data_IF_501292636718
#
_entry.id   IF_501292636718
#
_cell.length_a   1.000
_cell.length_b   1.000
_cell.length_c   1.000
_cell.angle_alpha   90.00
_cell.angle_beta   90.00
_cell.angle_gamma   90.00
#
_symmetry.space_group_name_H-M   'P 1'
#
loop_
_entity.id
_entity.type
_entity.pdbx_description
1 polymer ?
#
# COMPACT_ATOMS: atom_id res chain seq x y z
N UNK A 1 -41.74 34.41 -45.24
CA UNK A 1 -41.34 32.97 -44.98
C UNK A 1 -39.83 32.69 -44.16
N UNK A 2 -38.97 33.42 -44.36
CA UNK A 2 -37.75 33.50 -44.47
C UNK A 2 -37.24 33.39 -42.52
N UNK A 3 -37.79 34.25 -42.07
CA UNK A 3 -37.71 34.36 -40.39
C UNK A 3 -37.98 33.66 -39.61
N UNK A 4 -38.99 32.62 -39.55
CA UNK A 4 -38.94 32.02 -39.25
C UNK A 4 -38.55 30.21 -39.32
N UNK A 5 -37.72 29.98 -39.86
CA UNK A 5 -36.70 29.08 -40.92
C UNK A 5 -35.82 29.61 -40.26
N UNK A 6 -34.90 30.61 -40.21
CA UNK A 6 -33.82 31.20 -39.36
C UNK A 6 -33.51 30.92 -37.77
N UNK A 7 -34.82 31.35 -37.16
CA UNK A 7 -34.83 31.12 -35.86
C UNK A 7 -35.02 29.58 -35.42
N UNK A 8 -35.76 28.76 -36.36
CA UNK A 8 -35.51 27.09 -35.98
C UNK A 8 -33.97 26.65 -36.34
N UNK A 9 -33.52 26.97 -37.16
CA UNK A 9 -31.87 26.48 -37.36
C UNK A 9 -30.96 27.48 -36.41
N UNK A 10 -31.13 28.64 -35.81
CA UNK A 10 -30.32 29.02 -34.75
C UNK A 10 -30.61 28.04 -33.38
N UNK A 11 -32.32 27.36 -33.43
CA UNK A 11 -32.49 27.02 -32.32
C UNK A 11 -31.84 25.86 -32.35
N UNK A 12 -31.97 24.63 -33.46
CA UNK A 12 -31.50 23.55 -33.43
C UNK A 12 -29.51 23.46 -33.45
N UNK A 13 -29.00 24.46 -34.10
CA UNK A 13 -27.65 24.70 -33.40
C UNK A 13 -26.96 25.28 -32.27
N UNK A 14 -28.12 25.84 -31.38
CA UNK A 14 -28.24 25.59 -29.90
C UNK A 14 -28.30 24.51 -28.97
N UNK A 15 -29.17 24.16 -29.60
CA UNK A 15 -29.45 22.52 -29.01
C UNK A 15 -28.42 21.36 -29.11
N UNK A 16 -28.15 21.47 -30.66
CA UNK A 16 -27.11 20.80 -30.43
C UNK A 16 -26.17 20.99 -29.90
N UNK A 17 -25.41 22.63 -30.05
CA UNK A 17 -24.11 22.82 -29.27
C UNK A 17 -24.12 22.16 -27.72
N UNK A 18 -25.32 22.66 -27.34
CA UNK A 18 -25.88 22.29 -25.60
C UNK A 18 -25.43 21.02 -25.77
N UNK A 19 -25.90 19.69 -26.09
CA UNK A 19 -25.90 18.39 -26.36
C UNK A 19 -24.80 18.19 -26.67
N UNK A 20 -23.83 18.92 -27.15
CA UNK A 20 -22.22 18.20 -27.41
C UNK A 20 -21.72 18.49 -26.29
N UNK A 21 -21.85 20.08 -25.25
CA UNK A 21 -21.25 20.90 -24.45
C UNK A 21 -21.69 19.57 -23.19
N UNK A 22 -23.01 19.09 -23.15
CA UNK A 22 -22.80 18.16 -22.14
C UNK A 22 -22.72 16.99 -22.36
N UNK A 23 -22.69 16.45 -24.56
CA UNK A 23 -21.68 14.74 -24.03
C UNK A 23 -20.11 14.73 -23.52
N UNK A 24 -19.49 15.95 -23.75
CA UNK A 24 -17.87 16.13 -23.78
C UNK A 24 -17.64 17.09 -22.29
N UNK A 25 -18.68 17.80 -21.63
CA UNK A 25 -18.37 18.25 -20.47
C UNK A 25 -19.04 17.59 -18.74
N UNK A 26 -19.45 16.76 -18.97
CA UNK A 26 -19.45 15.52 -18.49
C UNK A 26 -17.50 14.49 -17.89
N UNK A 27 -17.21 14.82 -16.70
CA UNK A 27 -16.41 14.17 -16.72
C UNK A 27 -16.34 12.82 -16.97
N UNK A 28 -15.72 12.10 -18.08
CA UNK A 28 -15.78 10.62 -17.92
C UNK A 28 -14.83 10.30 -17.38
N UNK A 29 -14.40 10.04 -15.46
CA UNK A 29 -13.38 9.98 -14.99
C UNK A 29 -13.39 9.45 -13.80
N UNK A 30 -14.43 8.93 -13.36
CA UNK A 30 -13.74 7.73 -12.18
C UNK A 30 -14.65 5.98 -12.76
N UNK A 31 -13.88 4.93 -13.00
CA UNK A 31 -13.94 4.27 -13.17
C UNK A 31 -14.29 3.20 -11.70
N UNK A 32 -15.19 3.94 -11.15
CA UNK A 32 -15.68 3.33 -10.08
C UNK A 32 -16.12 1.93 -10.08
N UNK A 33 -15.04 0.78 -9.37
CA UNK A 33 -15.16 -0.40 -8.81
C UNK A 33 -15.57 -0.16 -8.10
N UNK A 34 -17.08 -1.37 -8.22
CA UNK A 34 -18.28 -1.23 -6.72
C UNK A 34 -17.02 -1.70 -5.56
N UNK A 35 -17.68 -1.45 -4.24
CA UNK A 35 -16.71 -2.43 -3.03
C UNK A 35 -16.85 -3.58 -3.56
N UNK A 36 -16.28 -4.44 -2.95
CA UNK A 36 -16.08 -5.79 -3.15
C UNK A 36 -16.16 -6.24 -1.49
N UNK A 37 -16.44 -7.84 -1.12
CA UNK A 37 -16.49 -8.27 -0.01
C UNK A 37 -15.25 -8.92 -0.20
N UNK A 38 -14.27 -8.86 0.85
CA UNK A 38 -13.35 -10.44 0.28
C UNK A 38 -13.67 -11.45 1.43
N UNK A 39 -13.95 -12.87 0.76
CA UNK A 39 -14.24 -14.31 1.09
C UNK A 39 -14.22 -14.47 2.76
N UNK A 40 -13.12 -14.23 2.72
CA UNK A 40 -12.79 -14.76 4.65
C UNK A 40 -13.06 -13.98 5.85
N UNK A 41 -12.75 -12.38 5.51
CA UNK A 41 -13.14 -11.68 6.22
C UNK A 41 -14.73 -11.59 6.41
N UNK A 42 -14.82 -11.30 5.39
CA UNK A 42 -16.74 -10.85 5.08
C UNK A 42 -17.09 -9.64 5.14
N UNK A 43 -15.99 -8.74 5.09
CA UNK A 43 -15.68 -7.48 4.80
C UNK A 43 -15.67 -6.50 3.55
N UNK A 44 -17.25 -5.98 3.46
CA UNK A 44 -16.86 -4.72 2.27
C UNK A 44 -15.76 -3.87 2.73
N UNK A 45 -14.94 -3.69 0.97
CA UNK A 45 -13.73 -2.71 0.95
C UNK A 45 -14.24 -1.51 -0.26
N UNK A 46 -14.18 -0.40 -0.03
CA UNK A 46 -14.53 0.61 -0.88
C UNK A 46 -12.95 0.89 -1.85
N UNK A 47 -11.49 0.52 -1.50
CA UNK A 47 -10.52 0.57 -1.77
C UNK A 47 -10.23 0.51 -2.97
N UNK A 48 -10.92 -0.36 -4.13
CA UNK A 48 -10.72 -0.79 -5.18
C UNK A 48 -11.98 0.38 -6.31
N UNK A 49 -12.25 0.83 -5.58
CA UNK A 49 -13.20 2.22 -5.79
C UNK A 49 -12.48 3.19 -6.55
N UNK A 50 -11.22 3.13 -6.36
CA UNK A 50 -10.18 3.84 -6.86
C UNK A 50 -8.59 3.12 -6.97
N UNK A 51 -8.64 2.24 -6.47
CA UNK A 51 -7.36 1.17 -6.91
C UNK A 51 -8.07 -0.11 -7.45
N UNK A 52 -8.77 0.13 -8.81
CA UNK A 52 -9.26 -0.98 -9.78
C UNK A 52 -7.95 -1.37 -10.60
N UNK A 53 -7.10 -1.10 -10.90
CA UNK A 53 -6.12 -1.19 -11.41
C UNK A 53 -5.04 -2.37 -11.13
N UNK A 54 -5.19 -1.96 -9.43
CA UNK A 54 -3.94 -2.78 -8.94
C UNK A 54 -3.66 -4.47 -9.13
N UNK A 55 -2.59 -5.01 -9.70
CA UNK A 55 -2.44 -6.68 -10.17
C UNK A 55 -0.82 -6.71 -9.57
N UNK A 56 -0.48 -8.23 -9.45
CA UNK A 56 0.57 -8.80 -9.15
C UNK A 56 0.24 -9.69 -8.04
N UNK A 57 -1.19 -9.88 -7.19
CA UNK A 57 -1.41 -10.60 -6.62
C UNK A 57 -1.16 -12.20 -6.24
N UNK A 58 -0.55 -12.67 -5.26
CA UNK A 58 -0.81 -14.03 -5.26
C UNK A 58 -2.12 -14.76 -4.50
N UNK A 59 -2.47 -15.84 -5.61
CA UNK A 59 -3.66 -15.95 -5.03
C UNK A 59 -4.02 -16.14 -3.37
N UNK A 60 -3.17 -16.22 -2.45
CA UNK A 60 -3.96 -16.60 -1.09
C UNK A 60 -3.73 -15.09 -0.45
N UNK A 61 -3.21 -14.24 -1.14
CA UNK A 61 -3.10 -12.35 -0.85
C UNK A 61 -4.07 -11.94 -2.23
N UNK A 62 -4.67 -12.22 -3.00
CA UNK A 62 -5.88 -11.42 -3.58
C UNK A 62 -7.06 -10.76 -2.89
N UNK A 63 -7.20 -9.71 -2.95
CA UNK A 63 -8.03 -8.54 -2.07
C UNK A 63 -9.27 -9.24 -2.22
N UNK A 64 -9.71 -10.08 -3.23
CA UNK A 64 -10.95 -10.85 -3.22
C UNK A 64 -11.09 -11.84 -1.91
N UNK A 65 -10.03 -12.32 -1.86
CA UNK A 65 -10.19 -13.23 -0.63
C UNK A 65 -9.77 -12.74 0.52
N UNK A 66 -8.45 -11.98 1.02
CA UNK A 66 -8.47 -11.64 2.10
C UNK A 66 -8.73 -10.28 2.16
N UNK A 67 -9.33 -9.23 1.30
CA UNK A 67 -9.35 -7.58 1.37
C UNK A 67 -7.98 -7.31 1.53
N UNK A 68 -8.23 -5.49 1.85
CA UNK A 68 -6.89 -4.91 1.19
C UNK A 68 -6.43 -4.24 2.89
N UNK A 69 -7.33 -4.31 3.90
CA UNK A 69 -6.65 -3.48 5.01
C UNK A 69 -6.38 -4.39 6.06
N UNK A 70 -6.29 -5.91 6.11
CA UNK A 70 -5.42 -7.00 6.89
C UNK A 70 -3.39 -6.49 6.57
N UNK A 71 -3.44 -5.95 5.69
CA UNK A 71 -2.11 -5.62 4.97
C UNK A 71 -2.08 -3.81 5.88
N UNK A 72 -3.16 -3.43 4.88
CA UNK A 72 -2.99 -1.68 4.96
C UNK A 72 -3.19 -1.01 6.07
N UNK A 73 -3.95 -1.68 6.61
CA UNK A 73 -5.20 -1.08 7.99
C UNK A 73 -6.10 0.02 6.74
N UNK A 74 -6.33 1.22 7.66
CA UNK A 74 -7.15 2.32 7.14
C UNK A 74 -8.59 1.94 7.73
N UNK A 75 -9.04 2.49 6.50
CA UNK A 75 -10.88 2.70 6.85
C UNK A 75 -11.84 1.95 5.58
N UNK A 76 -11.77 0.73 5.51
CA UNK A 76 -12.74 0.00 4.56
C UNK A 76 -13.91 0.55 4.24
N UNK A 77 -14.59 1.59 4.96
CA UNK A 77 -16.13 1.79 4.53
C UNK A 77 -16.26 2.93 4.10
N UNK A 78 -15.08 4.06 4.05
CA UNK A 78 -15.19 5.19 3.91
C UNK A 78 -14.48 5.43 1.83
N UNK A 79 -14.82 6.05 1.12
CA UNK A 79 -15.13 6.52 0.04
C UNK A 79 -13.95 7.93 -0.41
N UNK A 80 -13.77 8.81 0.64
CA UNK A 80 -13.13 9.43 0.84
C UNK A 80 -11.70 8.99 1.08
N UNK A 81 -10.96 9.79 0.23
CA UNK A 81 -9.31 9.61 0.79
C UNK A 81 -9.06 9.73 1.53
N UNK A 82 -8.77 10.78 2.37
CA UNK A 82 -8.14 10.49 3.44
C UNK A 82 -9.00 10.22 4.51
N UNK A 83 -9.84 10.13 4.59
CA UNK A 83 -11.08 9.00 5.54
C UNK A 83 -10.86 7.60 5.48
N UNK A 84 -10.71 7.07 3.96
CA UNK A 84 -10.16 5.94 3.66
C UNK A 84 -8.61 5.39 4.56
N UNK A 85 -7.99 6.78 4.52
CA UNK A 85 -6.26 6.42 4.57
C UNK A 85 -5.90 6.14 5.79
N UNK A 86 -6.95 6.76 6.64
CA UNK A 86 -6.87 7.35 7.99
C UNK A 86 -6.28 5.91 9.39
N UNK A 87 -4.82 6.05 9.40
CA UNK A 87 -4.37 4.87 9.97
C UNK A 87 -3.90 3.99 9.14
N UNK A 88 -3.90 4.50 8.07
CA UNK A 88 -3.00 3.28 7.08
C UNK A 88 -1.55 3.36 7.23
N UNK A 89 -1.47 1.60 7.15
CA UNK A 89 0.08 1.47 6.76
C UNK A 89 0.14 1.44 5.45
N UNK A 90 0.93 2.27 4.79
CA UNK A 90 1.76 2.41 4.01
C UNK A 90 2.38 1.22 2.77
N UNK A 91 3.50 0.75 3.57
CA UNK A 91 4.26 -0.57 2.99
C UNK A 91 4.20 -1.13 4.41
N UNK A 92 3.05 -2.62 3.92
CA UNK A 92 2.96 -3.72 5.08
C UNK A 92 4.40 -5.03 5.08
N UNK A 93 5.21 -4.64 4.45
CA UNK A 93 6.26 -5.51 4.20
C UNK A 93 7.38 -5.08 5.16
N UNK A 94 7.08 -3.94 5.81
CA UNK A 94 8.11 -3.19 6.81
C UNK A 94 7.91 -3.94 8.61
N UNK A 95 9.15 -4.77 8.84
CA UNK A 95 8.89 -5.42 10.21
C UNK A 95 8.46 -4.51 11.51
N UNK A 96 8.78 -2.80 11.00
CA UNK A 96 8.08 -2.12 12.11
C UNK A 96 7.09 -2.13 12.40
N UNK A 97 5.84 -2.73 10.99
CA UNK A 97 4.47 -3.26 11.64
C UNK A 97 4.05 -4.52 11.33
N UNK A 98 5.18 -5.64 11.07
CA UNK A 98 4.76 -6.64 10.57
C UNK A 98 3.53 -7.48 11.66
N UNK A 99 3.88 -6.86 13.23
CA UNK A 99 3.13 -7.36 14.52
C UNK A 99 1.27 -6.89 14.21
N UNK A 100 1.77 -5.94 13.76
CA UNK A 100 0.33 -5.14 13.04
C UNK A 100 -0.75 -6.21 12.33
N UNK A 101 -0.05 -6.61 11.00
CA UNK A 101 -0.15 -6.93 9.60
C UNK A 101 0.07 -8.28 9.60
N UNK A 102 1.15 -9.01 8.96
CA UNK A 102 1.13 -10.17 8.60
C UNK A 102 1.64 -11.16 9.95
N UNK A 103 2.21 -10.86 11.07
CA UNK A 103 2.43 -11.06 12.05
C UNK A 103 0.94 -11.29 13.15
N UNK A 104 -0.30 -10.54 12.52
CA UNK A 104 -1.29 -10.70 13.47
C UNK A 104 -1.28 -12.42 14.02
N UNK A 105 -2.31 -12.88 14.94
CA UNK A 105 -2.79 -13.88 15.41
C UNK A 105 -3.66 -14.71 14.32
N UNK A 106 -4.08 -14.29 13.24
CA UNK A 106 -5.00 -14.64 12.39
C UNK A 106 -4.38 -14.45 11.33
N UNK A 107 -3.03 -14.76 10.90
CA UNK A 107 -2.49 -14.72 10.05
C UNK A 107 -0.98 -15.26 9.93
N UNK A 108 -0.03 -14.84 10.38
CA UNK A 108 1.68 -15.62 10.28
C UNK A 108 2.37 -15.60 11.63
N UNK A 109 1.47 -15.01 12.72
CA UNK A 109 2.04 -14.87 13.98
C UNK A 109 3.24 -15.77 14.45
N UNK A 110 3.29 -16.87 14.35
CA UNK A 110 4.68 -17.54 14.40
C UNK A 110 5.62 -17.53 13.83
N UNK A 111 5.21 -17.24 12.73
CA UNK A 111 6.64 -16.53 12.06
C UNK A 111 7.14 -15.16 11.91
N UNK A 112 6.99 -13.97 12.42
CA UNK A 112 7.52 -13.20 13.07
C UNK A 112 8.54 -13.68 14.09
N UNK A 113 8.46 -14.21 15.20
CA UNK A 113 9.58 -13.95 15.94
C UNK A 113 11.06 -15.11 15.07
N UNK A 114 10.22 -15.82 13.99
CA UNK A 114 11.29 -16.38 13.07
C UNK A 114 12.14 -15.61 12.00
N UNK A 115 11.75 -14.70 11.76
CA UNK A 115 12.07 -13.64 10.59
C UNK A 115 12.88 -12.73 11.23
N UNK A 116 12.25 -11.91 12.70
CA UNK A 116 12.77 -10.77 13.33
C UNK A 116 14.04 -11.41 13.62
N UNK A 117 15.07 -12.62 14.24
CA UNK A 117 15.83 -13.66 14.23
C UNK A 117 16.43 -14.22 13.29
N UNK A 118 16.10 -14.07 12.20
CA UNK A 118 17.26 -14.59 11.02
C UNK A 118 18.01 -13.70 10.38
N UNK A 119 18.93 -14.62 10.20
CA UNK A 119 20.19 -13.93 9.77
C UNK A 119 20.08 -13.15 8.57
N UNK A 120 19.27 -13.26 7.42
CA UNK A 120 19.29 -12.24 6.48
C UNK A 120 18.39 -10.34 7.31
N UNK A 121 17.54 -10.56 8.31
CA UNK A 121 16.98 -9.31 9.01
C UNK A 121 17.98 -9.03 9.80
N UNK A 122 18.85 -9.95 10.88
CA UNK A 122 19.89 -9.42 11.66
C UNK A 122 20.75 -8.80 11.12
N UNK A 123 21.19 -9.43 10.01
CA UNK A 123 22.65 -9.05 9.44
C UNK A 123 24.05 -9.90 10.45
N UNK A 124 23.42 -10.74 11.56
CA UNK A 124 24.43 -10.73 12.38
C UNK A 124 25.94 -11.26 11.71
N UNK A 125 26.14 -12.15 10.78
CA UNK A 125 27.07 -12.09 10.32
C UNK A 125 27.99 -11.11 9.79
N UNK A 126 27.76 -10.32 8.86
CA UNK A 126 28.14 -9.02 8.35
C UNK A 126 28.66 -8.15 9.18
N UNK A 127 27.60 -7.51 10.19
CA UNK A 127 28.01 -6.94 11.34
C UNK A 127 28.90 -7.51 12.10
N UNK A 128 28.81 -8.44 12.93
CA UNK A 128 30.24 -9.03 13.71
C UNK A 128 31.63 -9.84 12.71
N UNK A 129 31.68 -9.92 11.72
CA UNK A 129 33.05 -9.92 10.78
C UNK A 129 33.30 -8.17 10.68
N UNK A 130 32.14 -7.16 10.56
CA UNK A 130 33.03 -5.87 10.29
C UNK A 130 33.52 -5.54 11.77
N UNK A 131 32.58 -5.71 12.94
CA UNK A 131 33.09 -5.17 14.26
C UNK A 131 35.05 -5.79 14.37
N UNK A 132 34.94 -6.90 14.38
CA UNK A 132 36.03 -7.60 13.96
C UNK A 132 37.43 -7.02 13.40
N UNK A 133 36.87 -6.77 11.98
CA UNK A 133 37.79 -6.27 11.01
C UNK A 133 38.24 -4.57 11.93
N UNK A 134 37.28 -3.80 12.08
CA UNK A 134 37.94 -2.56 13.03
C UNK A 134 38.31 -2.48 14.34
N UNK A 135 38.71 -3.67 14.83
CA UNK A 135 38.73 -3.99 16.12
C UNK A 135 37.91 -3.85 17.07
N UNK A 136 36.56 -3.37 17.31
CA UNK A 136 35.75 -3.30 18.10
C UNK A 136 34.89 -4.60 18.65
N UNK A 137 35.57 -5.70 18.26
CA UNK A 137 35.34 -6.84 18.78
C UNK A 137 36.59 -8.31 18.39
N UNK A 138 36.78 -8.38 19.58
CA UNK A 138 37.61 -9.59 19.45
C UNK A 138 37.12 -10.84 19.01
N UNK A 139 35.84 -10.93 19.27
CA UNK A 139 35.11 -12.43 18.84
C UNK A 139 34.17 -12.44 17.57
N UNK A 140 34.40 -13.24 16.69
CA UNK A 140 34.00 -13.32 15.62
C UNK A 140 32.48 -14.29 15.17
N UNK A 141 31.87 -14.96 16.49
CA UNK A 141 31.05 -15.71 16.77
C UNK A 141 29.80 -14.97 17.72
N UNK A 142 30.04 -13.86 18.21
CA UNK A 142 29.33 -13.18 18.71
C UNK A 142 27.63 -12.96 18.12
N UNK A 143 26.55 -13.13 18.98
CA UNK A 143 25.61 -12.66 18.03
C UNK A 143 25.69 -11.12 17.95
N UNK A 144 24.91 -10.85 16.44
CA UNK A 144 24.55 -8.94 16.53
C UNK A 144 23.23 -8.97 15.63
N UNK A 145 22.74 -7.60 15.77
CA UNK A 145 21.36 -7.27 15.58
C UNK A 145 21.72 -5.63 14.59
N UNK A 146 21.24 -5.69 13.18
CA UNK A 146 21.72 -4.44 12.59
C UNK A 146 20.83 -3.05 13.12
N UNK A 147 19.69 -3.63 14.12
CA UNK A 147 18.65 -2.83 14.93
C UNK A 147 19.56 -1.89 15.56
N UNK A 148 20.39 -2.97 16.43
CA UNK A 148 21.30 -2.41 17.44
C UNK A 148 22.60 -1.34 16.92
N UNK A 149 22.90 -1.01 16.00
CA UNK A 149 24.06 -0.67 15.47
C UNK A 149 23.54 1.00 15.59
N UNK A 150 25.05 1.66 16.45
CA UNK A 150 25.37 2.93 16.96
C UNK A 150 25.86 3.88 15.63
N UNK A 151 25.98 5.15 16.16
CA UNK A 151 27.06 5.75 15.52
C UNK A 151 28.42 5.95 16.53
N UNK A 152 28.53 5.51 17.80
CA UNK A 152 29.27 5.54 18.29
C UNK A 152 30.70 4.57 17.87
N UNK A 153 30.91 4.19 17.40
CA UNK A 153 31.85 2.96 17.37
C UNK A 153 32.25 2.84 15.48
N UNK A 154 33.65 3.00 14.87
CA UNK A 154 33.78 2.81 13.68
C UNK A 154 32.99 1.72 12.80
N UNK A 155 33.23 0.67 13.43
CA UNK A 155 32.17 -0.42 12.65
C UNK A 155 30.67 -0.10 12.46
N UNK A 156 30.21 0.16 13.51
CA UNK A 156 28.88 0.62 13.23
C UNK A 156 28.43 2.15 12.09
N UNK A 157 28.83 3.06 12.06
CA UNK A 157 29.20 4.09 11.38
C UNK A 157 29.46 3.45 10.05
N UNK A 158 30.71 2.69 9.57
CA UNK A 158 31.33 1.82 8.08
C UNK A 158 29.57 1.40 7.89
N UNK A 159 28.95 0.51 8.38
CA UNK A 159 27.60 -0.40 8.04
C UNK A 159 26.52 0.54 7.52
N UNK A 160 26.63 1.88 8.06
CA UNK A 160 25.34 3.01 7.70
C UNK A 160 25.77 3.69 6.52
N UNK A 161 27.08 3.33 5.51
CA UNK A 161 27.14 4.24 4.44
C UNK A 161 27.42 3.70 3.26
#
# INVERSE_FOLDING_TARGET
MNRFRISVFIFVLFVSGFLIYLYWGLPTGIKSSKPFTSNILGQEESCMTCHAEMTGFAPSHNPQVIGCTPCHLGNPNEDDKDLSHQNMVLVPGNLSNADQTCGTVNCHHELLNRIENSLMNTMSGAVTVNRFFFGDSEVLSAHANVRELTNDIPSDDHFRH
#
